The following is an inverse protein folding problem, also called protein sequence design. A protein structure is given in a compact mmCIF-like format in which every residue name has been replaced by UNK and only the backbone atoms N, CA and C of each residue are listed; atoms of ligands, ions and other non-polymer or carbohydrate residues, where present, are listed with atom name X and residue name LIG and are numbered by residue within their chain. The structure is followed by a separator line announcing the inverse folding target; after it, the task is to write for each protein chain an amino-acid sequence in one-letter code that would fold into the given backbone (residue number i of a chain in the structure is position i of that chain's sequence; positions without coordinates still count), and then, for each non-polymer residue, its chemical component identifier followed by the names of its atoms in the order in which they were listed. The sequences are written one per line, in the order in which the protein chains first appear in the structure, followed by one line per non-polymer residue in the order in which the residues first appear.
data_IF_266444594997
#
_entry.id   IF_266444594997
#
_cell.length_a   1.000
_cell.length_b   1.000
_cell.length_c   1.000
_cell.angle_alpha   90.00
_cell.angle_beta   90.00
_cell.angle_gamma   90.00
#
_symmetry.space_group_name_H-M   'P 1'
#
loop_
_entity.id
_entity.type
_entity.pdbx_description
1 polymer ?
#
# COMPACT_ATOMS: atom_id res chain seq x y z
N UNK A 1 38.42 21.20 8.80
CA UNK A 1 37.48 21.36 8.21
C UNK A 1 36.74 19.43 7.70
N UNK A 2 37.69 18.90 7.13
CA UNK A 2 37.62 17.51 6.77
C UNK A 2 37.22 16.41 7.98
N UNK A 3 37.71 16.33 9.26
CA UNK A 3 37.90 15.46 10.40
C UNK A 3 36.03 15.43 10.57
N UNK A 4 35.89 16.88 10.70
CA UNK A 4 34.58 17.00 11.14
C UNK A 4 33.17 16.12 10.50
N UNK A 5 33.51 16.14 9.39
CA UNK A 5 32.57 15.70 8.18
C UNK A 5 32.99 14.14 8.46
N UNK A 6 34.44 13.85 8.73
CA UNK A 6 34.19 12.09 8.36
C UNK A 6 33.65 11.70 9.80
N UNK A 7 33.43 12.42 10.40
CA UNK A 7 33.11 11.91 12.22
C UNK A 7 31.13 12.38 11.97
N UNK A 8 30.71 13.14 11.27
CA UNK A 8 29.62 13.47 11.70
C UNK A 8 28.66 12.99 10.27
N UNK A 9 29.21 12.51 9.47
CA UNK A 9 28.88 11.68 8.31
C UNK A 9 28.22 10.60 8.87
N UNK A 10 29.00 9.17 8.93
CA UNK A 10 28.30 8.38 9.57
C UNK A 10 27.53 8.34 10.53
N UNK A 11 27.36 9.45 11.66
CA UNK A 11 26.53 9.87 12.59
C UNK A 11 24.65 10.03 11.72
N UNK A 12 25.13 10.80 11.10
CA UNK A 12 24.13 11.20 10.02
C UNK A 12 23.33 10.05 9.14
N UNK A 13 24.14 9.22 8.79
CA UNK A 13 23.81 7.94 8.03
C UNK A 13 23.25 7.08 9.02
N UNK A 14 23.48 6.77 10.12
CA UNK A 14 22.85 6.02 11.02
C UNK A 14 21.52 6.42 11.96
N UNK A 15 21.89 7.34 11.38
CA UNK A 15 20.05 8.97 11.76
C UNK A 15 19.34 8.29 10.80
N UNK A 16 19.56 8.92 9.76
CA UNK A 16 18.91 8.57 8.21
C UNK A 16 17.97 6.75 8.22
N UNK A 17 19.14 6.01 8.46
CA UNK A 17 18.72 4.62 8.72
C UNK A 17 17.47 4.16 9.86
N UNK A 18 17.87 5.01 11.04
CA UNK A 18 16.91 4.81 11.89
C UNK A 18 15.47 5.56 11.95
N UNK A 19 15.58 6.40 11.03
CA UNK A 19 14.66 7.35 10.07
C UNK A 19 13.90 6.72 9.26
N UNK A 20 14.62 5.51 8.67
CA UNK A 20 13.59 4.59 7.74
C UNK A 20 12.47 4.02 8.17
N UNK A 21 12.47 3.80 9.76
CA UNK A 21 11.03 3.07 10.07
C UNK A 21 9.56 4.13 9.56
N UNK A 22 10.04 5.38 9.92
CA UNK A 22 9.18 6.09 9.43
C UNK A 22 8.69 6.92 8.39
N UNK A 23 9.68 6.36 7.23
CA UNK A 23 9.95 6.31 5.79
C UNK A 23 9.69 4.75 4.65
N UNK A 24 9.55 3.63 5.58
CA UNK A 24 9.14 2.84 5.46
C UNK A 24 7.13 2.61 5.60
N UNK A 25 6.89 3.17 6.74
CA UNK A 25 5.41 3.17 6.93
C UNK A 25 4.79 3.60 5.73
N UNK A 26 4.97 5.19 5.62
CA UNK A 26 4.00 5.47 4.03
C UNK A 26 4.29 4.43 2.53
N UNK A 27 5.43 3.35 2.71
CA UNK A 27 5.71 2.78 1.89
C UNK A 27 5.07 1.38 1.62
N UNK A 28 4.98 1.07 3.27
CA UNK A 28 3.99 0.08 3.83
C UNK A 28 2.76 -0.01 3.66
N UNK A 29 2.38 1.85 3.51
CA UNK A 29 1.04 1.88 3.01
C UNK A 29 0.55 1.64 1.70
N UNK A 30 1.78 2.30 0.69
CA UNK A 30 1.20 1.60 -0.44
C UNK A 30 2.04 0.57 -0.73
N UNK A 31 2.02 -0.66 -0.20
CA UNK A 31 2.02 -2.00 -0.46
C UNK A 31 1.04 -2.36 -0.80
N UNK A 32 0.43 -1.92 -2.28
CA UNK A 32 -0.58 -2.07 -3.20
C UNK A 32 -0.84 -3.46 -3.50
N UNK A 33 0.57 -4.31 -3.15
CA UNK A 33 0.72 -6.04 -3.20
C UNK A 33 -0.46 -6.96 -2.75
N UNK A 34 -0.72 -6.34 -1.02
CA UNK A 34 -1.64 -6.88 -0.08
C UNK A 34 -3.17 -7.25 -0.61
N UNK A 35 -3.90 -6.39 -2.02
CA UNK A 35 -5.01 -6.21 -2.39
C UNK A 35 -4.86 -6.41 -3.86
N UNK A 36 -3.92 -6.21 -4.27
CA UNK A 36 -3.64 -6.43 -5.94
C UNK A 36 -4.04 -7.91 -6.67
N UNK A 37 -3.65 -8.92 -5.89
CA UNK A 37 -3.59 -10.37 -6.80
C UNK A 37 -5.10 -10.81 -6.44
N UNK A 38 -6.13 -10.13 -5.23
CA UNK A 38 -7.64 -10.67 -5.34
C UNK A 38 -8.27 -9.55 -5.75
N UNK A 39 -7.73 -8.60 -6.29
CA UNK A 39 -8.20 -7.28 -7.23
C UNK A 39 -8.33 -8.35 -8.48
N UNK A 40 -7.50 -8.28 -8.82
CA UNK A 40 -6.62 -9.28 -10.20
C UNK A 40 -7.87 -10.26 -10.73
N UNK A 41 -7.91 -11.14 -9.53
CA UNK A 41 -8.94 -12.46 -9.71
C UNK A 41 -10.22 -12.15 -9.69
N UNK A 42 -10.73 -11.17 -9.17
CA UNK A 42 -12.61 -10.89 -9.01
C UNK A 42 -12.94 -9.57 -9.29
N UNK A 43 -11.92 -8.75 -9.99
CA UNK A 43 -12.77 -7.14 -10.44
C UNK A 43 -13.85 -7.17 -11.16
N UNK A 44 -14.40 -6.58 -10.54
CA UNK A 44 -15.59 -6.27 -12.12
C UNK A 44 -15.32 -5.02 -13.23
N UNK A 45 -15.97 -5.62 -14.87
CA UNK A 45 -16.05 -4.02 -15.33
C UNK A 45 -15.90 -3.13 -14.95
N UNK A 46 -17.20 -2.84 -13.95
CA UNK A 46 -17.04 -1.96 -13.44
C UNK A 46 -15.55 -0.81 -13.03
N UNK A 47 -14.71 -1.58 -11.76
CA UNK A 47 -13.75 -1.57 -10.90
C UNK A 47 -12.72 -1.71 -12.18
N UNK A 48 -12.48 -2.26 -13.09
CA UNK A 48 -11.68 -1.96 -14.30
C UNK A 48 -11.64 -1.02 -15.06
N UNK A 49 -13.15 -0.11 -14.72
CA UNK A 49 -13.21 0.86 -15.84
C UNK A 49 -12.54 2.24 -15.12
N UNK A 50 -12.51 2.05 -13.92
CA UNK A 50 -11.99 3.08 -12.47
C UNK A 50 -10.61 3.21 -12.58
N UNK A 51 -9.95 1.24 -12.31
CA UNK A 51 -8.57 1.50 -12.42
C UNK A 51 -7.99 2.20 -13.53
N UNK A 52 -8.31 1.90 -14.83
CA UNK A 52 -8.10 3.02 -16.12
C UNK A 52 -8.07 3.77 -16.18
N UNK A 53 -9.94 5.05 -15.66
CA UNK A 53 -9.90 6.31 -15.59
C UNK A 53 -9.38 6.80 -14.38
N UNK A 54 -8.72 6.44 -13.39
CA UNK A 54 -8.63 7.21 -12.14
C UNK A 54 -7.20 6.54 -11.33
N UNK A 55 -6.69 5.28 -12.08
CA UNK A 55 -5.65 4.55 -11.11
C UNK A 55 -5.86 3.57 -9.99
N UNK A 56 -4.72 2.91 -9.46
CA UNK A 56 -4.51 1.91 -9.09
C UNK A 56 -5.66 1.99 -7.49
N UNK A 57 -4.89 3.34 -6.76
CA UNK A 57 -5.55 3.77 -5.40
C UNK A 57 -7.21 3.82 -5.73
N UNK A 58 -7.79 4.31 -6.62
CA UNK A 58 -9.07 4.74 -6.46
C UNK A 58 -9.61 3.17 -6.50
N UNK A 59 -9.52 2.19 -7.54
CA UNK A 59 -9.57 0.81 -7.71
C UNK A 59 -9.96 0.20 -6.64
N UNK A 60 -8.94 0.11 -6.16
CA UNK A 60 -8.89 -0.93 -4.44
C UNK A 60 -9.08 0.25 -3.92
N UNK A 61 -9.75 1.02 -3.14
CA UNK A 61 -10.58 1.43 -2.45
C UNK A 61 -11.92 1.09 -2.76
N UNK A 62 -12.29 0.70 -3.81
CA UNK A 62 -14.15 0.45 -4.29
C UNK A 62 -14.01 -0.70 -4.19
N UNK A 63 -12.95 -1.77 -4.37
CA UNK A 63 -12.85 -2.99 -4.18
C UNK A 63 -13.28 -3.66 -2.72
N UNK A 64 -12.27 -2.90 -1.93
CA UNK A 64 -13.11 -3.05 -0.25
C UNK A 64 -13.33 -2.40 0.55
N UNK A 65 -14.04 -1.58 -0.09
CA UNK A 65 -15.50 -1.31 0.09
C UNK A 65 -16.63 -2.30 0.14
N UNK A 66 -16.10 -2.88 -1.49
CA UNK A 66 -17.30 -3.55 -1.41
C UNK A 66 -17.37 -4.76 -0.50
N UNK A 67 -16.14 -5.27 -0.70
CA UNK A 67 -16.02 -6.59 0.63
C UNK A 67 -16.15 -6.21 2.08
N UNK A 68 -15.87 -4.75 2.41
CA UNK A 68 -16.61 -4.72 3.73
C UNK A 68 -18.03 -5.06 3.61
N UNK A 69 -18.67 -4.09 2.63
CA UNK A 69 -20.17 -4.37 2.36
C UNK A 69 -20.97 -5.47 2.38
N UNK A 70 -19.97 -6.68 2.22
CA UNK A 70 -20.52 -7.73 1.86
C UNK A 70 -20.48 -8.26 3.59
N UNK A 71 -21.42 -8.56 4.26
CA UNK A 71 -21.37 -9.08 5.62
C UNK A 71 -20.97 -10.49 5.75
N UNK A 72 -19.95 -11.02 6.75
CA UNK A 72 -19.35 -12.74 6.26
C UNK A 72 -20.58 -13.61 6.82
N UNK A 73 -21.71 -13.57 5.94
CA UNK A 73 -22.90 -14.52 6.42
C UNK A 73 -23.78 -14.81 5.00
N UNK A 74 -23.80 -16.17 4.44
CA UNK A 74 -25.05 -16.58 3.73
C UNK A 74 -24.42 -17.03 2.08
N UNK A 75 -23.25 -17.69 2.20
CA UNK A 75 -22.84 -18.95 0.83
C UNK A 75 -22.97 -20.43 1.90
N UNK A 76 -23.86 -20.30 2.84
CA UNK A 76 -24.20 -22.05 3.33
C UNK A 76 -25.53 -22.30 3.78
N UNK A 77 -26.48 -22.34 2.05
CA UNK A 77 -27.73 -23.30 2.33
C UNK A 77 -28.38 -22.83 0.91
N UNK A 78 -27.77 -23.96 -0.21
CA UNK A 78 -29.11 -24.98 -1.20
C UNK A 78 -28.01 -25.46 -1.69
#
# INVERSE_FOLDING_TARGET
MFAFAVVTFPLVLLGLLLAMERVERPLNAADTGKGLEGFLDSARPDEVATFVQQGLPAALERYRRRLRRTPPGKHRAA
#
